data_IF_474084027162
#
_entry.id   IF_474084027162
#
_cell.length_a   1.000
_cell.length_b   1.000
_cell.length_c   1.000
_cell.angle_alpha   90.00
_cell.angle_beta   90.00
_cell.angle_gamma   90.00
#
_symmetry.space_group_name_H-M   'P 1'
#
loop_
_entity.id
_entity.type
_entity.pdbx_description
1 polymer ?
#
# COMPACT_ATOMS: atom_id res chain seq x y z
N UNK A 1 -13.75 -6.30 -34.47
CA UNK A 1 -14.33 -6.41 -32.83
C UNK A 1 -13.64 -5.32 -31.98
N UNK A 2 -14.46 -4.73 -30.95
CA UNK A 2 -13.97 -3.45 -30.56
C UNK A 2 -13.06 -4.29 -29.21
N UNK A 3 -11.95 -3.99 -28.55
CA UNK A 3 -11.21 -4.96 -28.00
C UNK A 3 -12.06 -4.38 -26.24
N UNK A 4 -13.02 -5.34 -25.63
CA UNK A 4 -13.65 -4.64 -24.57
C UNK A 4 -12.90 -5.53 -23.47
N UNK A 5 -11.93 -4.80 -22.46
CA UNK A 5 -11.60 -4.56 -21.77
C UNK A 5 -12.55 -5.71 -20.56
N UNK A 6 -11.61 -5.90 -19.36
CA UNK A 6 -12.58 -7.09 -18.31
C UNK A 6 -12.10 -6.30 -16.73
N UNK A 7 -12.92 -6.47 -15.73
CA UNK A 7 -12.99 -5.47 -14.45
C UNK A 7 -13.24 -6.87 -13.68
N UNK A 8 -12.26 -6.72 -12.79
CA UNK A 8 -11.98 -7.99 -11.33
C UNK A 8 -12.50 -7.77 -10.15
N UNK A 9 -13.24 -7.71 -9.86
CA UNK A 9 -13.87 -7.43 -8.11
C UNK A 9 -12.49 -8.21 -7.33
N UNK A 10 -11.74 -7.52 -6.45
CA UNK A 10 -10.63 -8.65 -6.07
C UNK A 10 -10.99 -8.19 -4.61
N UNK A 11 -11.14 -9.05 -3.64
CA UNK A 11 -10.69 -9.12 -2.12
C UNK A 11 -9.32 -9.19 -2.19
N UNK A 12 -8.75 -8.04 -1.10
CA UNK A 12 -7.50 -7.73 -0.70
C UNK A 12 -7.31 -8.29 0.20
N UNK A 13 -8.23 -8.81 1.56
CA UNK A 13 -7.72 -9.57 3.03
C UNK A 13 -7.87 -8.85 4.02
N UNK A 14 -7.58 -9.21 5.08
CA UNK A 14 -7.95 -8.16 6.00
C UNK A 14 -6.85 -7.53 6.71
N UNK A 15 -5.86 -7.58 6.11
CA UNK A 15 -4.51 -6.89 6.31
C UNK A 15 -3.33 -7.59 5.64
N UNK A 16 -2.85 -8.50 6.41
CA UNK A 16 -1.64 -9.22 6.25
C UNK A 16 -1.57 -9.72 4.54
N UNK A 17 -0.67 -9.20 3.93
CA UNK A 17 -0.32 -9.08 2.44
C UNK A 17 -0.72 -10.72 1.90
N UNK A 18 -0.23 -11.49 3.15
CA UNK A 18 -0.17 -12.87 2.74
C UNK A 18 -1.31 -13.59 2.40
N UNK A 19 -2.10 -13.01 3.34
CA UNK A 19 -3.59 -13.31 3.07
C UNK A 19 -4.33 -13.40 2.17
N UNK A 20 -3.65 -12.54 0.49
CA UNK A 20 -3.76 -12.20 -0.18
C UNK A 20 -4.22 -13.78 -1.39
N UNK A 21 -5.49 -14.01 -2.06
CA UNK A 21 -5.38 -15.29 -2.28
C UNK A 21 -4.17 -15.69 -3.87
N UNK A 22 -4.29 -16.34 -4.05
CA UNK A 22 -3.02 -16.81 -5.48
C UNK A 22 -3.17 -16.04 -6.37
N UNK A 23 -4.65 -16.42 -6.42
CA UNK A 23 -5.85 -15.60 -8.32
C UNK A 23 -6.00 -13.87 -8.10
N UNK A 24 -6.22 -13.98 -6.62
CA UNK A 24 -6.37 -12.32 -6.21
C UNK A 24 -4.70 -11.33 -6.95
N UNK A 25 -3.36 -11.80 -6.12
CA UNK A 25 -2.32 -11.62 -6.66
C UNK A 25 -1.51 -11.68 -8.16
N UNK A 26 -2.28 -12.77 -9.12
CA UNK A 26 -2.13 -12.41 -10.32
C UNK A 26 -2.81 -12.27 -11.18
N UNK A 27 -4.32 -11.38 -11.20
CA UNK A 27 -4.61 -10.67 -11.12
C UNK A 27 -4.39 -9.13 -10.79
N UNK A 28 -3.79 -9.01 -9.95
CA UNK A 28 -3.44 -7.40 -9.46
C UNK A 28 -2.03 -7.70 -10.49
N UNK A 29 -0.91 -7.89 -10.70
CA UNK A 29 -0.06 -8.00 -11.31
C UNK A 29 0.03 -8.11 -12.84
N UNK A 30 -1.01 -7.99 -13.29
CA UNK A 30 -1.51 -8.15 -14.75
C UNK A 30 -2.31 -6.85 -14.86
N UNK A 31 -3.05 -5.96 -13.90
CA UNK A 31 -3.82 -4.95 -13.71
C UNK A 31 -3.26 -3.70 -14.96
N UNK A 32 -4.09 -3.01 -15.84
CA UNK A 32 -3.63 -1.45 -16.57
C UNK A 32 -3.78 -0.72 -15.89
N UNK A 33 -5.05 -1.19 -14.40
CA UNK A 33 -6.02 0.04 -13.74
C UNK A 33 -6.35 -0.37 -12.42
N UNK A 34 -5.48 -0.23 -11.29
CA UNK A 34 -5.76 -0.25 -9.86
C UNK A 34 -6.60 0.44 -9.10
N UNK A 35 -8.18 0.18 -9.17
CA UNK A 35 -9.05 1.10 -7.96
C UNK A 35 -8.95 0.21 -6.94
N UNK A 36 -8.56 1.20 -5.58
CA UNK A 36 -8.01 0.78 -4.59
C UNK A 36 -8.98 1.71 -3.56
N UNK A 37 -9.50 0.56 -2.59
CA UNK A 37 -9.72 1.03 -1.07
C UNK A 37 -8.80 1.42 0.05
N UNK A 38 -9.74 2.38 1.05
CA UNK A 38 -9.11 2.87 1.99
C UNK A 38 -7.95 1.48 3.12
N UNK A 39 -9.14 0.56 2.94
CA UNK A 39 -8.70 -0.78 3.43
C UNK A 39 -7.82 -1.44 2.89
N UNK A 40 -7.29 -1.79 1.73
CA UNK A 40 -6.72 -2.51 1.05
C UNK A 40 -5.29 -2.20 1.44
N UNK A 41 -4.63 -3.02 1.76
CA UNK A 41 -3.07 -2.82 2.90
C UNK A 41 -2.56 -1.74 1.17
N UNK A 42 -1.93 -0.97 1.89
CA UNK A 42 -0.69 -0.38 0.80
C UNK A 42 0.35 -1.13 0.19
N UNK A 43 0.56 -2.39 1.29
CA UNK A 43 1.62 -3.53 0.28
C UNK A 43 1.37 -3.63 -1.10
N UNK A 44 0.27 -4.11 -1.03
CA UNK A 44 -0.30 -4.70 -2.05
C UNK A 44 -0.39 -3.99 -3.58
N UNK A 45 -0.78 -2.14 -3.01
CA UNK A 45 0.46 -1.56 -4.10
C UNK A 45 1.42 -1.56 -4.98
N UNK A 46 2.60 -1.99 -4.04
CA UNK A 46 4.02 -2.61 -4.71
C UNK A 46 3.99 -3.72 -5.86
N UNK A 47 3.05 -4.60 -5.32
CA UNK A 47 2.97 -5.83 -6.05
C UNK A 47 2.24 -5.55 -7.79
N UNK A 48 2.10 -4.08 -7.76
CA UNK A 48 0.87 -3.79 -9.14
C UNK A 48 1.93 -3.70 -10.33
N UNK A 49 1.34 -4.02 -11.37
CA UNK A 49 2.64 -3.88 -12.74
C UNK A 49 3.22 -2.29 -12.84
N UNK A 50 4.02 -2.08 -13.28
CA UNK A 50 4.60 -0.82 -12.81
C UNK A 50 4.28 0.41 -13.89
N UNK A 51 3.52 -0.15 -15.26
CA UNK A 51 2.51 0.69 -15.52
C UNK A 51 1.20 1.17 -15.28
N UNK A 52 0.89 0.46 -14.61
CA UNK A 52 -0.95 0.26 -14.13
C UNK A 52 -0.82 1.84 -13.51
N UNK A 53 -2.14 2.11 -14.09
CA UNK A 53 -3.35 4.08 -13.14
C UNK A 53 -3.39 3.46 -11.76
N UNK A 54 -2.92 3.83 -10.90
CA UNK A 54 -3.28 3.58 -9.67
C UNK A 54 -5.02 4.64 -9.43
N UNK A 55 -5.67 4.00 -9.00
CA UNK A 55 -6.89 5.24 -8.50
C UNK A 55 -7.39 4.84 -7.26
N UNK A 56 -6.90 5.61 -6.13
CA UNK A 56 -7.40 5.61 -4.87
C UNK A 56 -8.94 6.21 -4.91
N UNK A 57 -9.81 5.10 -4.61
CA UNK A 57 -11.23 5.31 -4.11
C UNK A 57 -11.84 5.55 -2.36
N UNK A 58 -10.57 5.64 -1.72
CA UNK A 58 -10.82 5.87 -0.10
C UNK A 58 -11.35 7.74 0.65
N UNK A 59 -11.90 7.73 1.17
CA UNK A 59 -11.86 8.88 2.34
C UNK A 59 -10.81 9.35 2.67
N UNK A 60 -9.95 10.17 1.75
CA UNK A 60 -8.69 11.37 2.32
C UNK A 60 -9.57 12.54 3.15
N UNK A 61 -8.91 13.04 4.49
CA UNK A 61 -9.12 14.79 4.23
C UNK A 61 -9.07 15.28 3.12
N UNK A 62 -8.83 16.52 3.06
CA UNK A 62 -8.61 16.96 2.46
C UNK A 62 -9.02 17.27 0.48
N UNK A 63 -9.52 15.92 -0.08
CA UNK A 63 -9.70 15.49 -1.16
C UNK A 63 -11.11 14.77 -1.68
N UNK A 64 -11.47 15.53 -2.88
CA UNK A 64 -12.54 14.92 -3.14
C UNK A 64 -12.89 13.66 -3.46
N UNK A 65 -13.81 13.36 -2.15
CA UNK A 65 -14.14 11.87 -2.27
C UNK A 65 -14.70 11.31 -3.62
N UNK A 66 -14.51 10.40 -3.87
CA UNK A 66 -15.33 9.56 -5.30
C UNK A 66 -16.15 9.17 -4.76
N UNK A 67 -17.43 9.26 -4.96
CA UNK A 67 -18.65 9.12 -4.99
C UNK A 67 -18.78 7.36 -5.41
N UNK A 68 -19.59 6.44 -4.78
CA UNK A 68 -19.46 5.33 -4.93
C UNK A 68 -20.37 5.44 -6.83
N UNK A 69 -20.78 6.69 -7.37
CA UNK A 69 -20.71 6.77 -8.89
C UNK A 69 -20.03 6.71 -9.58
N UNK A 70 -19.02 7.80 -9.16
CA UNK A 70 -17.62 7.57 -9.94
C UNK A 70 -16.90 6.64 -9.59
N UNK A 71 -16.70 6.05 -8.51
CA UNK A 71 -15.73 4.34 -8.59
C UNK A 71 -16.64 3.29 -9.93
N UNK A 72 -17.71 3.17 -9.57
CA UNK A 72 -18.49 2.64 -11.34
C UNK A 72 -18.27 3.77 -12.47
N UNK A 73 -18.10 4.51 -12.48
CA UNK A 73 -17.63 5.33 -13.82
C UNK A 73 -16.35 4.99 -14.35
N UNK A 74 -15.19 5.11 -13.02
CA UNK A 74 -13.59 4.75 -13.66
C UNK A 74 -13.81 3.71 -14.27
N UNK A 75 -14.48 2.58 -13.22
CA UNK A 75 -14.15 1.03 -13.82
C UNK A 75 -14.88 0.61 -15.24
N UNK A 76 -15.83 1.79 -15.62
CA UNK A 76 -16.35 1.31 -16.82
C UNK A 76 -15.44 2.42 -18.34
N UNK A 77 -14.97 3.33 -17.94
CA UNK A 77 -14.30 4.32 -18.70
C UNK A 77 -13.37 3.48 -19.02
N UNK A 78 -12.81 2.79 -18.06
CA UNK A 78 -10.99 2.00 -17.89
C UNK A 78 -11.35 0.80 -18.81
N UNK A 79 -12.79 0.39 -18.38
CA UNK A 79 -12.96 -1.44 -19.28
C UNK A 79 -13.53 -0.86 -20.73
N UNK A 80 -14.01 -0.02 -21.21
CA UNK A 80 -14.86 0.32 -22.39
C UNK A 80 -13.22 0.89 -23.12
N UNK A 81 -12.47 0.92 -22.68
CA UNK A 81 -10.92 1.67 -23.42
C UNK A 81 -9.92 0.25 -23.78
N UNK A 82 -10.73 -1.50 -23.46
CA UNK A 82 -10.31 -2.52 -23.00
C UNK A 82 -9.10 -2.91 -22.49
N UNK A 83 -8.74 -2.34 -21.25
CA UNK A 83 -8.17 -2.47 -19.93
C UNK A 83 -8.15 -3.58 -19.66
N UNK A 84 -7.38 -4.07 -18.61
CA UNK A 84 -7.28 -5.04 -17.22
C UNK A 84 -7.95 -3.91 -15.87
N UNK A 85 -8.86 -4.01 -15.48
CA UNK A 85 -9.03 -3.09 -14.31
C UNK A 85 -9.79 -3.94 -13.16
N UNK A 86 -8.59 -3.70 -12.25
CA UNK A 86 -8.56 -4.25 -10.78
C UNK A 86 -9.42 -3.54 -9.67
N UNK A 87 -10.22 -3.71 -9.30
CA UNK A 87 -11.14 -3.08 -8.22
C UNK A 87 -10.74 -3.94 -6.67
N UNK A 88 -9.91 -3.18 -6.26
CA UNK A 88 -9.32 -4.06 -5.01
C UNK A 88 -9.84 -3.35 -3.44
N UNK A 89 -10.71 -4.16 -2.76
CA UNK A 89 -11.41 -4.14 -1.50
C UNK A 89 -11.10 -4.68 -0.64
N UNK A 90 -10.63 -4.21 0.64
CA UNK A 90 -10.75 -4.44 1.69
C UNK A 90 -11.13 -5.79 2.04
N UNK A 91 -11.04 -6.84 2.81
CA UNK A 91 -11.56 -7.94 2.79
C UNK A 91 -11.70 -9.16 1.84
N UNK A 92 -13.22 -9.34 1.87
CA UNK A 92 -13.97 -10.23 0.57
C UNK A 92 -14.71 -9.52 0.35
N UNK A 93 -15.38 -9.32 -0.95
CA UNK A 93 -16.38 -8.57 -1.62
C UNK A 93 -17.81 -8.32 -0.76
N UNK A 94 -18.15 -9.79 -1.26
CA UNK A 94 -18.95 -10.28 -0.63
C UNK A 94 -20.00 -9.88 0.69
N UNK A 95 -18.88 -9.31 1.52
CA UNK A 95 -19.14 -9.59 2.98
C UNK A 95 -18.85 -8.18 3.47
N UNK A 96 -20.56 -6.93 3.24
CA UNK A 96 -20.66 -5.88 3.48
C UNK A 96 -19.98 -4.83 2.45
N UNK A 97 -19.16 -5.56 0.96
CA UNK A 97 -18.11 -4.99 0.53
C UNK A 97 -19.14 -4.30 -0.86
N UNK A 98 -20.27 -4.31 -0.64
CA UNK A 98 -21.29 -3.80 -1.87
C UNK A 98 -21.09 -4.05 -3.51
N UNK A 99 -20.35 -5.61 -3.37
CA UNK A 99 -19.77 -6.21 -4.69
C UNK A 99 -21.26 -6.63 -5.72
N UNK A 100 -22.12 -6.40 -5.20
CA UNK A 100 -23.80 -7.08 -6.12
C UNK A 100 -23.95 -5.73 -6.40
N UNK A 101 -23.55 -4.59 -6.46
CA UNK A 101 -23.93 -3.02 -6.94
C UNK A 101 -23.14 -2.75 -7.85
N UNK A 102 -21.40 -2.82 -7.82
CA UNK A 102 -20.96 -2.47 -8.77
C UNK A 102 -20.97 -3.76 -9.64
N UNK A 103 -20.99 -5.49 -9.23
CA UNK A 103 -21.40 -6.23 -10.18
C UNK A 103 -22.48 -6.17 -11.17
N UNK A 104 -23.46 -5.74 -10.83
CA UNK A 104 -25.10 -5.56 -11.17
C UNK A 104 -24.68 -4.26 -12.55
N UNK A 105 -23.99 -2.99 -11.86
CA UNK A 105 -23.92 -2.04 -12.71
C UNK A 105 -22.83 -2.44 -14.14
N UNK A 106 -21.90 -3.15 -14.13
CA UNK A 106 -21.40 -3.36 -14.76
C UNK A 106 -21.98 -4.86 -16.14
N UNK A 107 -22.63 -5.15 -15.12
CA UNK A 107 -23.91 -5.96 -16.04
C UNK A 107 -24.40 -5.29 -17.20
N UNK A 108 -25.07 -3.81 -16.17
CA UNK A 108 -26.30 -3.37 -17.19
C UNK A 108 -25.39 -2.48 -18.48
N UNK A 109 -24.08 -2.08 -18.42
CA UNK A 109 -23.16 -1.67 -19.44
C UNK A 109 -22.86 -2.94 -19.94
N UNK A 110 -23.09 -3.97 -20.32
CA UNK A 110 -22.04 -4.70 -20.62
C UNK A 110 -20.38 -5.10 -20.72
N UNK A 111 -20.17 -4.53 -19.33
CA UNK A 111 -18.92 -5.14 -19.02
C UNK A 111 -18.72 -6.61 -18.51
N UNK A 112 -17.77 -7.34 -19.52
CA UNK A 112 -17.36 -9.08 -18.54
C UNK A 112 -16.34 -8.19 -17.16
N UNK A 113 -16.62 -9.17 -16.23
CA UNK A 113 -16.32 -9.24 -15.04
C UNK A 113 -16.42 -10.23 -14.11
N UNK A 114 -15.27 -10.13 -13.24
CA UNK A 114 -14.83 -11.44 -12.18
C UNK A 114 -14.87 -11.06 -10.99
N UNK A 115 -15.65 -11.84 -9.98
CA UNK A 115 -15.29 -11.08 -8.97
C UNK A 115 -14.19 -12.62 -8.25
N UNK A 116 -13.36 -12.40 -7.53
CA UNK A 116 -11.95 -13.17 -6.76
C UNK A 116 -12.56 -12.71 -4.99
N UNK A 117 -12.75 -13.91 -4.54
CA UNK A 117 -12.96 -13.79 -3.25
C UNK A 117 -11.76 -13.50 -2.61
N UNK A 118 -11.95 -12.90 -1.50
CA UNK A 118 -10.66 -12.91 -0.55
C UNK A 118 -10.91 -12.85 0.89
N UNK A 119 -9.77 -13.49 2.13
CA UNK A 119 -9.96 -13.56 3.71
C UNK A 119 -10.87 -12.47 4.31
N UNK A 120 -12.14 -12.71 4.23
CA UNK A 120 -12.84 -11.81 5.31
C UNK A 120 -12.17 -10.80 6.65
N UNK A 121 -12.04 -10.11 6.98
CA UNK A 121 -11.86 -9.30 8.22
C UNK A 121 -12.20 -10.42 9.28
N UNK A 122 -13.70 -10.40 9.33
CA UNK A 122 -14.34 -10.78 10.93
C UNK A 122 -13.31 -12.48 11.13
N UNK A 123 -13.37 -13.21 10.52
CA UNK A 123 -12.97 -14.36 10.24
C UNK A 123 -11.56 -14.51 10.44
N UNK A 124 -10.64 -13.50 10.21
CA UNK A 124 -9.44 -13.40 10.13
C UNK A 124 -8.78 -12.57 11.88
N UNK A 125 -9.26 -11.76 11.76
CA UNK A 125 -9.25 -11.06 12.77
C UNK A 125 -9.51 -11.91 14.28
N UNK A 126 -10.23 -12.76 13.98
CA UNK A 126 -10.70 -13.61 15.25
C UNK A 126 -9.74 -14.57 15.50
N UNK A 127 -9.39 -15.20 14.46
CA UNK A 127 -8.59 -16.65 14.41
C UNK A 127 -6.76 -15.74 15.20
N UNK A 128 -6.68 -14.97 14.39
CA UNK A 128 -5.45 -14.23 14.71
C UNK A 128 -5.07 -13.46 16.47
N UNK A 129 -6.64 -13.08 16.69
CA UNK A 129 -6.80 -12.86 18.06
C UNK A 129 -6.90 -14.50 19.22
N UNK A 130 -6.70 -15.43 18.68
CA UNK A 130 -7.21 -16.46 18.98
C UNK A 130 -8.20 -17.19 19.33
N UNK A 131 -9.69 -16.58 18.46
CA UNK A 131 -10.84 -16.90 18.48
C UNK A 131 -11.46 -17.61 17.91
N UNK A 132 -11.70 -19.02 17.33
CA UNK A 132 -12.62 -19.32 16.32
C UNK A 132 -13.68 -18.51 16.51
N UNK A 133 -14.73 -18.65 15.14
CA UNK A 133 -15.99 -17.88 14.55
C UNK A 133 -16.98 -19.53 15.04
N UNK A 134 -16.80 -20.62 15.45
CA UNK A 134 -17.35 -21.79 16.02
C UNK A 134 -16.49 -22.74 16.93
N UNK A 135 -17.50 -23.58 17.75
CA UNK A 135 -16.41 -24.51 18.54
C UNK A 135 -17.27 -25.00 18.58
N UNK A 136 -17.09 -26.76 18.87
CA UNK A 136 -17.93 -28.01 18.76
C UNK A 136 -18.77 -27.63 19.99
N UNK A 137 -18.46 -27.51 21.01
CA UNK A 137 -18.35 -27.34 22.27
C UNK A 137 -19.65 -26.00 22.80
N UNK A 138 -19.00 -24.84 22.11
CA UNK A 138 -19.67 -23.56 22.28
C UNK A 138 -20.39 -23.32 21.21
N UNK A 139 -20.27 -23.19 20.17
CA UNK A 139 -20.57 -22.46 18.98
C UNK A 139 -20.97 -23.50 18.04
N UNK A 140 -22.56 -23.47 17.89
CA UNK A 140 -22.85 -24.34 16.77
C UNK A 140 -23.61 -23.31 15.75
N UNK A 141 -23.61 -22.35 16.14
CA UNK A 141 -24.61 -21.29 15.01
C UNK A 141 -23.59 -20.00 15.01
N UNK A 142 -22.96 -19.08 13.88
CA UNK A 142 -22.74 -17.97 13.55
C UNK A 142 -23.02 -17.27 12.61
N UNK A 143 -23.54 -15.86 13.20
CA UNK A 143 -24.02 -14.95 12.29
C UNK A 143 -23.00 -13.52 12.27
N UNK A 144 -22.96 -13.22 11.16
CA UNK A 144 -22.20 -11.61 10.61
C UNK A 144 -23.21 -11.16 10.29
N UNK A 145 -23.14 -9.66 10.83
CA UNK A 145 -24.22 -8.67 10.47
C UNK A 145 -23.44 -7.31 10.43
N UNK A 146 -23.91 -5.73 10.09
CA UNK A 146 -23.11 -4.98 9.90
C UNK A 146 -24.34 -3.93 10.91
N UNK A 147 -23.62 -3.47 12.18
CA UNK A 147 -24.12 -2.32 12.75
C UNK A 147 -24.10 -0.94 12.02
N UNK A 148 -23.56 -0.77 10.70
CA UNK A 148 -23.41 0.19 10.22
C UNK A 148 -25.24 0.51 9.74
N UNK A 149 -25.34 2.03 9.97
CA UNK A 149 -26.33 3.04 9.37
C UNK A 149 -25.75 3.89 8.66
N UNK A 150 -26.54 4.17 7.35
CA UNK A 150 -26.27 5.76 6.41
C UNK A 150 -27.48 6.15 6.71
N UNK A 151 -27.31 7.48 7.28
CA UNK A 151 -28.22 8.71 7.61
C UNK A 151 -29.60 8.47 6.33
N UNK A 152 -29.22 8.02 4.87
CA UNK A 152 -30.12 8.40 3.86
C UNK A 152 -30.70 6.98 3.69
N UNK A 153 -30.53 5.63 4.01
CA UNK A 153 -30.55 4.27 4.02
C UNK A 153 -31.89 4.28 5.07
N UNK A 154 -33.26 3.87 4.39
CA UNK A 154 -34.69 2.88 5.32
C UNK A 154 -34.50 2.18 5.62
N UNK A 155 -33.41 1.35 6.06
CA UNK A 155 -33.09 -0.52 5.86
C UNK A 155 -33.25 -0.12 7.63
N UNK A 156 -34.23 -1.28 7.89
CA UNK A 156 -34.11 -1.59 9.52
C UNK A 156 -32.78 -1.98 9.95
N UNK A 157 -33.00 -1.91 11.48
CA UNK A 157 -32.00 -2.44 11.99
C UNK A 157 -31.87 -3.90 12.00
N UNK A 158 -30.29 -4.81 12.04
CA UNK A 158 -30.82 -6.16 12.52
C UNK A 158 -31.82 -6.38 13.90
N UNK A 159 -32.55 -7.47 13.49
CA UNK A 159 -33.57 -8.02 14.22
C UNK A 159 -32.63 -8.45 15.58
N UNK A 160 -31.97 -7.50 16.67
CA UNK A 160 -31.36 -7.67 17.36
C UNK A 160 -31.96 -8.86 18.77
N UNK A 161 -32.98 -9.08 18.66
CA UNK A 161 -33.68 -9.85 19.43
C UNK A 161 -34.00 -11.58 19.06
N UNK A 162 -33.87 -11.84 17.84
CA UNK A 162 -33.43 -13.07 17.32
C UNK A 162 -31.93 -13.38 17.29
N UNK A 163 -31.00 -12.35 17.01
CA UNK A 163 -29.60 -12.74 16.93
C UNK A 163 -29.43 -12.89 18.83
N UNK A 164 -29.80 -12.37 19.51
CA UNK A 164 -29.63 -12.30 21.12
C UNK A 164 -30.29 -14.09 21.41
N UNK A 165 -30.90 -14.18 20.76
CA UNK A 165 -32.30 -15.89 21.83
C UNK A 165 -31.32 -16.77 20.67
N UNK A 166 -31.04 -17.02 19.34
CA UNK A 166 -31.02 -17.83 18.34
C UNK A 166 -29.59 -17.97 18.04
N UNK A 167 -28.74 -17.41 18.78
CA UNK A 167 -27.35 -17.09 17.68
C UNK A 167 -25.91 -17.19 18.81
N UNK A 168 -25.33 -18.50 18.28
CA UNK A 168 -24.38 -18.87 19.49
C UNK A 168 -23.50 -17.56 19.48
N UNK A 169 -22.40 -17.65 18.47
CA UNK A 169 -21.67 -16.53 18.23
C UNK A 169 -21.94 -15.61 16.96
N UNK A 170 -22.13 -14.49 17.64
CA UNK A 170 -22.36 -13.04 17.07
C UNK A 170 -21.37 -12.10 16.42
N UNK A 171 -20.56 -11.96 15.28
CA UNK A 171 -19.46 -11.03 14.41
C UNK A 171 -20.54 -9.82 14.08
N UNK A 172 -20.14 -8.70 14.39
CA UNK A 172 -20.68 -7.79 14.25
C UNK A 172 -19.55 -6.69 13.26
N UNK A 173 -20.05 -6.12 12.18
CA UNK A 173 -18.69 -5.25 11.57
C UNK A 173 -19.11 -3.86 11.76
N UNK A 174 -18.17 -2.99 11.61
CA UNK A 174 -18.51 -1.02 11.70
C UNK A 174 -19.91 -0.88 13.06
N UNK A 175 -19.43 -1.42 13.76
CA UNK A 175 -20.33 -1.59 15.10
C UNK A 175 -19.52 -1.05 16.45
N UNK A 176 -18.56 -0.34 16.50
CA UNK A 176 -17.68 0.30 16.82
C UNK A 176 -18.46 1.90 17.90
N UNK A 177 -18.70 2.81 16.68
CA UNK A 177 -19.62 3.89 17.04
C UNK A 177 -20.83 3.61 17.77
N UNK A 178 -21.63 2.25 17.61
CA UNK A 178 -22.92 2.11 18.25
C UNK A 178 -22.19 0.79 19.46
N UNK A 179 -21.53 0.49 19.86
CA UNK A 179 -21.24 -0.25 20.69
C UNK A 179 -22.38 -0.38 22.05
N UNK A 180 -22.24 0.67 22.48
CA UNK A 180 -22.85 1.02 23.79
C UNK A 180 -24.61 0.37 23.34
N UNK A 181 -25.24 0.97 22.49
CA UNK A 181 -26.37 0.89 21.88
C UNK A 181 -26.36 -1.40 21.11
N UNK A 182 -25.40 -1.09 20.76
CA UNK A 182 -25.74 -3.01 20.27
C UNK A 182 -25.61 -3.89 21.94
N UNK A 183 -25.09 -3.79 22.93
CA UNK A 183 -24.88 -4.18 23.81
C UNK A 183 -26.04 -4.07 24.87
N UNK A 184 -26.81 -2.49 25.05
CA UNK A 184 -28.11 -2.08 25.53
C UNK A 184 -28.89 -3.59 24.94
N UNK A 185 -29.14 -3.29 23.50
CA UNK A 185 -30.18 -4.02 22.67
C UNK A 185 -29.83 -5.68 23.19
N UNK A 186 -28.85 -5.97 23.03
CA UNK A 186 -28.99 -7.43 23.15
C UNK A 186 -28.91 -7.57 24.55
N UNK A 187 -28.45 -7.36 25.75
CA UNK A 187 -29.13 -7.62 26.52
C UNK A 187 -30.72 -7.14 27.39
N UNK A 188 -31.35 -6.33 26.82
CA UNK A 188 -33.11 -5.85 26.57
C UNK A 188 -33.35 -7.40 26.14
N UNK A 189 -32.98 -7.65 24.67
CA UNK A 189 -33.73 -9.07 24.48
C UNK A 189 -33.60 -10.66 25.00
N UNK A 190 -32.44 -10.65 26.13
CA UNK A 190 -32.15 -11.49 26.79
C UNK A 190 -30.95 -11.84 27.04
N UNK A 191 -29.98 -11.64 26.18
CA UNK A 191 -28.80 -12.15 26.07
C UNK A 191 -27.73 -11.65 27.67
N UNK A 192 -27.22 -12.66 28.42
CA UNK A 192 -26.63 -12.58 29.64
C UNK A 192 -25.77 -11.69 29.56
N UNK A 193 -25.77 -10.42 30.70
CA UNK A 193 -24.26 -9.43 30.89
C UNK A 193 -22.81 -10.01 30.69
N UNK A 194 -22.77 -11.29 31.60
CA UNK A 194 -21.63 -11.80 31.29
C UNK A 194 -21.31 -12.60 30.34
N UNK A 195 -22.34 -12.37 29.37
CA UNK A 195 -21.61 -12.94 27.84
C UNK A 195 -20.29 -12.56 27.46
N UNK A 196 -19.33 -13.04 26.96
CA UNK A 196 -17.98 -12.73 26.73
C UNK A 196 -17.86 -12.08 25.21
N UNK A 197 -17.21 -10.85 25.13
CA UNK A 197 -17.08 -10.16 24.15
C UNK A 197 -15.39 -10.09 23.92
N UNK A 198 -15.16 -10.22 22.45
CA UNK A 198 -13.59 -9.39 22.23
C UNK A 198 -13.45 -8.39 20.95
N UNK A 199 -12.64 -7.95 20.98
CA UNK A 199 -12.75 -6.64 19.96
C UNK A 199 -11.35 -6.58 19.28
N UNK A 200 -11.22 -6.74 17.71
CA UNK A 200 -10.41 -6.62 17.15
C UNK A 200 -10.22 -5.98 16.84
N UNK A 201 -9.30 -4.70 16.77
CA UNK A 201 -8.47 -3.46 15.90
C UNK A 201 -7.47 -3.76 14.88
N UNK A 202 -7.27 -3.59 13.68
CA UNK A 202 -6.60 -3.69 12.89
C UNK A 202 -6.11 -5.27 12.72
N UNK A 203 -6.81 -6.22 12.23
CA UNK A 203 -6.85 -7.18 12.82
C UNK A 203 -5.95 -8.01 11.42
N UNK A 204 -4.61 -8.79 11.98
CA UNK A 204 -3.48 -9.46 11.19
C UNK A 204 -2.94 -8.30 10.83
N UNK A 205 -2.71 -7.10 11.24
CA UNK A 205 -1.43 -6.58 10.97
C UNK A 205 -0.72 -6.72 12.26
N UNK A 206 0.45 -6.23 12.37
CA UNK A 206 1.49 -6.10 13.43
C UNK A 206 0.94 -5.18 14.85
N UNK A 207 0.10 -4.06 14.60
CA UNK A 207 -0.76 -3.09 15.00
C UNK A 207 -2.17 -3.80 15.74
N UNK A 208 -2.37 -4.86 15.27
CA UNK A 208 -3.41 -5.63 16.03
C UNK A 208 -3.55 -5.29 17.43
N UNK A 209 -4.27 -5.07 17.79
CA UNK A 209 -4.84 -4.45 19.12
C UNK A 209 -6.48 -5.25 19.41
N UNK A 210 -6.50 -6.19 20.86
CA UNK A 210 -7.64 -6.75 20.83
C UNK A 210 -8.25 -6.12 22.88
N UNK A 211 -9.08 -6.27 22.75
CA UNK A 211 -10.17 -6.16 24.20
C UNK A 211 -10.87 -7.06 24.53
N UNK A 212 -10.51 -7.69 25.67
CA UNK A 212 -11.40 -8.49 26.12
C UNK A 212 -12.33 -7.83 27.18
N UNK A 213 -13.66 -8.32 27.50
CA UNK A 213 -15.09 -8.31 28.35
C UNK A 213 -15.92 -8.53 28.47
N UNK A 214 -17.07 -8.48 28.95
CA UNK A 214 -18.42 -9.33 29.14
C UNK A 214 -19.35 -8.33 28.31
N UNK A 215 -20.42 -8.50 28.37
CA UNK A 215 -21.70 -7.17 27.79
C UNK A 215 -22.02 -6.25 28.56
N UNK A 216 -21.54 -6.66 29.76
CA UNK A 216 -21.58 -5.55 30.93
C UNK A 216 -20.48 -4.48 30.66
N UNK A 217 -19.25 -4.81 30.23
CA UNK A 217 -18.20 -4.19 30.79
C UNK A 217 -17.60 -3.93 29.50
N UNK A 218 -17.69 -4.15 28.56
CA UNK A 218 -16.80 -4.34 26.86
C UNK A 218 -16.88 -2.68 26.78
N UNK A 219 -17.85 -1.99 27.08
CA UNK A 219 -18.11 -0.58 26.36
C UNK A 219 -16.48 0.67 27.17
N UNK A 220 -16.79 0.22 28.73
CA UNK A 220 -15.48 0.70 29.33
C UNK A 220 -14.22 0.48 29.18
N UNK A 221 -13.98 -1.10 28.79
CA UNK A 221 -12.76 -1.52 28.70
C UNK A 221 -12.07 -1.11 27.02
N UNK A 222 -13.31 -0.78 25.90
CA UNK A 222 -12.79 -0.09 24.88
C UNK A 222 -12.10 1.38 25.31
N UNK A 223 -12.89 2.06 25.93
CA UNK A 223 -12.63 3.85 26.33
C UNK A 223 -11.72 3.68 26.95
N UNK A 224 -11.03 2.75 27.80
CA UNK A 224 -9.88 2.78 28.77
C UNK A 224 -8.50 2.74 27.78
N UNK A 225 -8.90 1.80 27.30
CA UNK A 225 -7.50 1.18 25.54
C UNK A 225 -7.80 1.77 24.36
N UNK A 226 -8.82 3.13 24.29
CA UNK A 226 -8.53 3.76 22.84
C UNK A 226 -8.52 3.33 21.98
N UNK A 227 -9.44 2.02 21.87
CA UNK A 227 -9.59 1.26 20.67
C UNK A 227 -10.82 1.87 19.61
N UNK A 228 -10.25 1.96 18.32
CA UNK A 228 -11.31 2.46 17.45
C UNK A 228 -11.55 1.93 16.19
N UNK A 229 -11.63 2.27 14.73
CA UNK A 229 -12.25 1.78 13.76
C UNK A 229 -10.60 1.91 13.01
N UNK A 230 -10.08 0.44 11.98
CA UNK A 230 -11.27 -0.62 11.96
C UNK A 230 -11.26 -1.57 13.04
N UNK A 231 -12.20 -1.97 13.10
CA UNK A 231 -12.17 -3.27 14.10
C UNK A 231 -13.57 -4.12 13.93
N UNK A 232 -13.65 -5.35 14.74
CA UNK A 232 -14.32 -6.35 14.56
C UNK A 232 -14.79 -6.99 15.73
N UNK A 233 -16.26 -6.69 16.18
CA UNK A 233 -16.83 -7.30 17.65
C UNK A 233 -17.21 -8.82 17.47
N UNK A 234 -16.62 -9.53 18.56
CA UNK A 234 -17.13 -10.53 18.50
C UNK A 234 -17.97 -11.08 20.02
N UNK A 235 -19.02 -11.60 19.43
CA UNK A 235 -20.05 -12.11 20.91
C UNK A 235 -20.12 -13.62 21.38
N UNK A 236 -19.95 -14.13 22.37
CA UNK A 236 -20.11 -15.67 22.38
C UNK A 236 -19.09 -16.39 23.15
N UNK A 237 -19.44 -17.69 23.67
CA UNK A 237 -18.48 -18.21 24.49
C UNK A 237 -17.23 -18.62 23.77
N UNK A 238 -17.31 -18.86 22.66
CA UNK A 238 -15.76 -19.10 21.87
C UNK A 238 -14.80 -17.91 22.57
N UNK A 239 -15.51 -16.58 23.08
CA UNK A 239 -14.36 -15.78 23.81
C UNK A 239 -13.25 -16.22 24.45
N UNK A 240 -14.31 -17.31 25.30
CA UNK A 240 -13.14 -18.18 26.58
C UNK A 240 -12.26 -19.03 25.74
N UNK A 241 -12.16 -19.23 24.80
CA UNK A 241 -11.08 -20.04 24.12
C UNK A 241 -9.37 -19.34 24.11
N UNK A 242 -9.97 -18.11 24.30
CA UNK A 242 -8.49 -17.43 23.74
C UNK A 242 -7.54 -17.59 24.38
N UNK A 243 -7.33 -17.42 25.87
CA UNK A 243 -5.67 -17.74 26.32
C UNK A 243 -5.40 -18.92 26.09
N UNK A 244 -5.88 -20.09 25.34
CA UNK A 244 -5.23 -21.01 25.16
C UNK A 244 -4.75 -21.05 23.57
N UNK A 245 -4.92 -20.14 22.79
CA UNK A 245 -4.86 -20.23 21.51
C UNK A 245 -3.98 -18.87 20.78
N UNK A 246 -4.17 -17.83 21.81
CA UNK A 246 -3.51 -16.30 21.63
C UNK A 246 -2.21 -16.68 21.05
N UNK A 247 -1.65 -16.32 19.63
CA UNK A 247 -0.10 -16.57 19.29
C UNK A 247 0.44 -15.07 18.48
N UNK A 248 -0.39 -14.12 18.32
CA UNK A 248 -0.28 -13.23 17.23
C UNK A 248 0.46 -12.14 18.00
N UNK A 249 -0.63 -11.42 18.79
CA UNK A 249 -0.31 -10.31 19.37
C UNK A 249 1.09 -10.25 20.44
N UNK A 250 1.65 -11.84 20.62
CA UNK A 250 2.60 -11.51 21.87
C UNK A 250 4.26 -11.88 21.53
N UNK A 251 4.32 -11.29 20.10
CA UNK A 251 6.14 -11.62 19.48
C UNK A 251 6.44 -10.45 19.17
N UNK A 252 8.07 -10.06 19.49
CA UNK A 252 8.60 -9.42 20.14
C UNK A 252 8.94 -7.73 19.15
N UNK A 253 8.54 -7.85 17.93
CA UNK A 253 7.90 -6.74 17.14
C UNK A 253 6.46 -6.10 16.84
N UNK A 254 5.96 -6.87 17.26
CA UNK A 254 4.06 -6.09 17.20
C UNK A 254 4.11 -5.13 17.50
N UNK A 255 3.59 -4.42 16.77
CA UNK A 255 3.07 -2.83 16.67
C UNK A 255 3.99 -2.23 15.49
N UNK A 256 5.26 -3.11 15.39
CA UNK A 256 6.41 -2.58 14.34
C UNK A 256 5.42 -2.02 12.75
N UNK A 257 5.13 -1.31 12.13
CA UNK A 257 5.71 -1.35 10.36
C UNK A 257 7.01 -0.82 10.06
N UNK A 258 7.68 -1.70 9.43
CA UNK A 258 9.06 -1.10 9.25
C UNK A 258 9.27 -1.32 7.77
N UNK A 259 10.02 0.07 6.88
CA UNK A 259 10.44 0.19 6.03
C UNK A 259 11.64 -0.21 5.72
N UNK A 260 11.86 -1.39 4.26
CA UNK A 260 13.14 -1.89 4.00
C UNK A 260 13.11 -1.22 2.50
N UNK A 261 14.32 -0.07 2.35
CA UNK A 261 14.66 0.20 0.96
C UNK A 261 15.45 -0.77 -0.37
N UNK A 262 15.43 -2.07 0.76
CA UNK A 262 15.96 -3.18 0.08
C UNK A 262 14.83 -3.72 -0.35
N UNK A 263 14.87 -5.04 -1.56
CA UNK A 263 13.57 -5.89 -1.65
C UNK A 263 13.23 -6.85 -0.65
N UNK A 264 13.09 -7.75 -1.22
CA UNK A 264 12.69 -9.34 0.00
C UNK A 264 14.18 -10.22 0.20
N UNK A 265 14.50 -9.65 1.62
CA UNK A 265 15.74 -10.38 2.13
C UNK A 265 15.51 -11.43 2.95
N UNK A 266 16.78 -12.06 3.53
CA UNK A 266 16.02 -12.81 4.94
C UNK A 266 15.92 -12.39 6.29
N UNK A 267 16.96 -11.05 5.95
CA UNK A 267 16.01 -10.02 7.37
C UNK A 267 14.96 -9.66 7.45
N UNK A 268 14.43 -9.02 6.33
CA UNK A 268 12.90 -8.81 6.33
C UNK A 268 11.97 -10.18 6.56
N UNK A 269 12.25 -11.01 5.92
CA UNK A 269 11.34 -12.57 6.52
C UNK A 269 11.71 -12.62 7.85
N UNK A 270 12.88 -12.15 8.67
CA UNK A 270 13.54 -12.62 10.09
C UNK A 270 12.22 -11.69 10.72
N UNK A 271 12.18 -10.69 10.58
CA UNK A 271 11.32 -9.19 10.62
C UNK A 271 10.01 -9.67 11.03
N UNK A 272 9.58 -9.87 9.68
CA UNK A 272 8.31 -10.61 9.68
C UNK A 272 7.70 -11.79 10.61
N UNK A 273 8.55 -12.74 10.65
CA UNK A 273 8.50 -13.89 11.79
C UNK A 273 8.48 -13.41 13.18
N UNK A 274 9.22 -12.24 13.82
CA UNK A 274 9.17 -11.72 15.08
C UNK A 274 8.00 -10.69 14.92
N UNK A 275 7.01 -11.15 14.02
CA UNK A 275 6.35 -10.17 14.23
C UNK A 275 5.42 -8.23 13.73
N UNK A 276 6.55 -8.18 12.58
CA UNK A 276 6.64 -7.10 12.48
C UNK A 276 5.65 -7.29 11.16
N UNK A 277 5.01 -5.75 10.71
CA UNK A 277 4.49 -5.39 9.46
C UNK A 277 5.84 -5.04 8.35
N UNK A 278 7.04 -5.98 7.08
CA UNK A 278 7.83 -5.05 6.34
C UNK A 278 7.26 -4.77 5.08
N UNK A 279 7.57 -3.63 4.90
CA UNK A 279 7.33 -3.10 3.22
C UNK A 279 8.43 -3.19 2.69
N UNK A 280 8.65 -4.20 1.99
CA UNK A 280 10.11 -3.85 0.93
C UNK A 280 9.95 -2.89 -0.29
N UNK A 281 10.63 -1.98 -0.43
CA UNK A 281 10.15 -1.11 -0.95
C UNK A 281 11.99 -0.87 -1.93
N UNK A 282 12.22 -2.20 -2.96
CA UNK A 282 13.51 -1.62 -3.73
C UNK A 282 13.48 -0.45 -4.51
N UNK A 283 14.38 0.05 -4.31
CA UNK A 283 14.68 1.48 -5.28
C UNK A 283 15.21 0.77 -6.40
N UNK A 284 14.78 1.59 -7.45
CA UNK A 284 15.31 1.29 -8.32
C UNK A 284 16.09 1.96 -9.10
N UNK A 285 17.84 1.03 -9.52
CA UNK A 285 19.01 1.91 -10.00
C UNK A 285 18.15 2.02 -11.50
N UNK A 286 18.10 3.26 -12.02
CA UNK A 286 18.20 4.14 -12.95
C UNK A 286 19.13 3.89 -13.43
N UNK A 287 19.97 3.23 -14.37
CA UNK A 287 21.49 3.61 -15.18
C UNK A 287 20.80 4.34 -16.43
N UNK A 288 20.09 5.04 -16.43
CA UNK A 288 19.84 6.29 -17.02
C UNK A 288 20.69 7.47 -16.56
N UNK A 289 21.62 8.26 -17.30
CA UNK A 289 22.92 9.13 -17.02
C UNK A 289 22.02 10.05 -17.27
N UNK A 290 21.98 11.64 -16.10
CA UNK A 290 21.36 12.10 -15.59
C UNK A 290 22.24 13.58 -16.99
N UNK A 291 21.30 14.42 -17.14
CA UNK A 291 21.60 15.26 -17.74
C UNK A 291 21.47 16.77 -16.80
N UNK A 292 22.33 17.70 -16.37
CA UNK A 292 22.42 18.44 -15.62
C UNK A 292 22.33 19.34 -15.59
N UNK A 293 22.04 20.80 -15.19
CA UNK A 293 21.80 22.25 -15.30
C UNK A 293 23.07 22.75 -15.95
N UNK A 294 24.45 21.98 -15.33
CA UNK A 294 25.59 22.24 -16.23
C UNK A 294 25.69 21.60 -17.10
N UNK A 295 25.37 20.70 -17.54
CA UNK A 295 25.16 20.36 -19.02
C UNK A 295 24.97 20.84 -20.70
N UNK A 296 23.46 21.42 -19.81
CA UNK A 296 23.05 22.19 -20.63
C UNK A 296 23.33 23.59 -20.68
N UNK A 297 23.96 24.21 -19.86
CA UNK A 297 24.72 25.29 -19.84
C UNK A 297 26.15 25.47 -20.89
N UNK A 298 27.06 23.93 -20.70
CA UNK A 298 27.98 23.55 -21.02
C UNK A 298 27.82 23.56 -23.05
N UNK A 299 26.47 23.24 -23.35
CA UNK A 299 26.31 22.50 -24.44
C UNK A 299 25.04 24.54 -25.14
N UNK A 300 24.65 25.16 -24.32
CA UNK A 300 24.21 26.13 -25.05
C UNK A 300 25.56 26.66 -25.43
N UNK A 301 26.90 26.76 -25.00
CA UNK A 301 28.13 27.33 -24.67
C UNK A 301 28.96 27.02 -26.08
N UNK A 302 28.67 25.43 -26.87
CA UNK A 302 29.44 25.00 -28.13
C UNK A 302 29.37 25.78 -28.76
N UNK A 303 30.10 25.79 -30.05
CA UNK A 303 30.26 26.21 -30.98
C UNK A 303 29.82 25.46 -32.34
N UNK A 304 29.72 25.60 -33.43
CA UNK A 304 29.82 24.88 -34.61
C UNK A 304 30.33 23.74 -35.15
N UNK A 305 31.75 24.10 -34.49
CA UNK A 305 32.86 22.66 -34.47
C UNK A 305 32.70 21.99 -33.82
N UNK A 306 31.37 21.76 -32.68
CA UNK A 306 31.44 20.85 -31.82
C UNK A 306 30.53 20.04 -32.41
N UNK A 307 30.54 18.94 -31.44
CA UNK A 307 29.50 17.42 -31.97
C UNK A 307 28.88 17.27 -30.76
N UNK A 308 27.67 17.41 -30.20
CA UNK A 308 27.31 17.17 -28.94
C UNK A 308 26.25 15.61 -28.91
N UNK A 309 27.13 14.83 -28.37
CA UNK A 309 26.85 13.34 -28.44
C UNK A 309 26.14 13.05 -27.77
N UNK A 310 25.20 11.98 -28.15
CA UNK A 310 24.07 11.24 -27.04
C UNK A 310 24.84 9.69 -27.68
N UNK A 311 24.52 8.77 -26.75
CA UNK A 311 25.03 7.19 -26.39
C UNK A 311 23.91 6.28 -26.08
N UNK A 312 22.81 6.97 -25.05
CA UNK A 312 21.84 5.96 -24.43
C UNK A 312 20.36 7.38 -25.23
N UNK A 313 19.82 6.55 -25.54
CA UNK A 313 18.57 7.26 -25.85
C UNK A 313 17.77 7.93 -24.46
N UNK A 314 18.34 7.09 -23.41
CA UNK A 314 17.39 8.39 -22.35
C UNK A 314 18.18 9.48 -22.07
N UNK A 315 19.28 9.61 -22.39
CA UNK A 315 19.97 11.01 -22.23
C UNK A 315 19.56 11.96 -23.18
N UNK A 316 19.12 11.17 -24.58
CA UNK A 316 18.35 12.23 -25.75
C UNK A 316 17.07 12.81 -24.97
N UNK A 317 16.24 12.31 -24.49
CA UNK A 317 15.70 12.09 -23.51
C UNK A 317 15.40 13.41 -22.73
N UNK A 318 16.43 13.34 -21.80
CA UNK A 318 16.13 14.22 -20.78
C UNK A 318 16.89 15.30 -20.96
N UNK A 319 17.40 15.48 -22.01
CA UNK A 319 18.36 16.56 -22.64
C UNK A 319 17.12 17.20 -23.66
N UNK A 320 16.49 16.53 -24.32
CA UNK A 320 15.14 17.81 -24.76
C UNK A 320 14.30 18.21 -23.52
N UNK A 321 14.34 17.16 -22.69
CA UNK A 321 12.95 17.58 -21.52
C UNK A 321 13.35 19.09 -21.05
N UNK A 322 15.33 19.00 -20.11
CA UNK A 322 15.66 19.47 -19.50
C UNK A 322 16.08 20.70 -20.73
N UNK A 323 15.82 20.66 -21.50
CA UNK A 323 16.38 22.14 -22.34
C UNK A 323 14.59 22.95 -22.27
N UNK A 324 14.05 22.04 -22.86
CA UNK A 324 12.48 22.72 -22.70
C UNK A 324 12.20 23.58 -21.60
N UNK A 325 12.20 22.86 -20.25
CA UNK A 325 12.53 22.89 -18.57
C UNK A 325 13.02 24.38 -18.53
N UNK A 326 14.27 24.43 -19.43
CA UNK A 326 15.26 25.74 -19.02
C UNK A 326 14.11 27.22 -20.25
N UNK A 327 13.74 26.79 -20.61
CA UNK A 327 12.95 27.64 -21.51
C UNK A 327 13.83 27.95 -23.21
N UNK A 328 14.44 26.98 -23.48
CA UNK A 328 15.28 26.98 -24.75
C UNK A 328 14.99 26.13 -25.68
N UNK A 329 14.93 26.67 -26.72
CA UNK A 329 14.43 25.96 -27.99
C UNK A 329 16.12 25.09 -28.67
N UNK A 330 15.38 24.07 -29.04
CA UNK A 330 16.87 22.75 -29.80
C UNK A 330 17.53 23.68 -30.93
N UNK A 331 16.90 24.45 -31.62
CA UNK A 331 18.10 25.70 -32.56
C UNK A 331 18.81 26.32 -31.58
N UNK A 332 18.70 26.66 -30.34
CA UNK A 332 19.40 27.18 -30.07
C UNK A 332 20.50 27.07 -29.32
N UNK A 333 20.91 25.73 -29.44
CA UNK A 333 22.00 24.59 -29.19
C UNK A 333 23.32 25.37 -31.24
N UNK A 334 24.00 25.73 -30.55
CA UNK A 334 24.75 25.97 -31.79
C UNK A 334 25.87 24.81 -32.63
N UNK A 335 26.07 24.41 -31.32
CA UNK A 335 26.76 22.58 -31.67
C UNK A 335 26.29 21.42 -32.62
N UNK A 336 26.70 20.80 -33.17
CA UNK A 336 26.01 19.85 -34.11
C UNK A 336 25.46 18.94 -33.24
N UNK A 337 24.22 18.80 -33.14
CA UNK A 337 23.60 17.56 -32.42
C UNK A 337 23.95 16.06 -33.14
N UNK A 338 24.64 14.72 -32.36
CA UNK A 338 24.51 14.04 -33.54
C UNK A 338 24.71 12.38 -32.53
N UNK A 339 24.38 11.21 -33.27
CA UNK A 339 24.41 10.08 -32.72
C UNK A 339 25.61 9.60 -32.82
N UNK A 340 25.99 8.82 -30.88
CA UNK A 340 26.94 7.66 -30.87
C UNK A 340 26.57 6.61 -31.19
N UNK A 341 25.23 5.99 -30.83
CA UNK A 341 24.96 4.74 -31.38
C UNK A 341 23.71 4.95 -32.09
N UNK A 342 23.74 3.54 -32.68
CA UNK A 342 22.47 3.35 -34.17
C UNK A 342 20.85 3.42 -33.19
N UNK A 343 20.81 2.85 -31.90
CA UNK A 343 19.83 3.20 -31.04
C UNK A 343 19.33 4.76 -31.21
N UNK A 344 20.23 5.11 -30.65
CA UNK A 344 20.00 6.73 -30.29
C UNK A 344 19.41 7.43 -31.76
N UNK A 345 20.24 6.90 -33.07
CA UNK A 345 20.01 7.76 -34.48
C UNK A 345 18.58 7.37 -34.96
N UNK A 346 17.58 6.12 -34.46
CA UNK A 346 16.64 5.51 -34.94
C UNK A 346 15.70 6.48 -34.15
N UNK A 347 15.95 6.41 -32.77
CA UNK A 347 15.19 7.14 -31.75
C UNK A 347 14.91 8.57 -32.15
N UNK A 348 15.91 9.11 -32.40
CA UNK A 348 15.90 10.61 -32.43
C UNK A 348 15.11 10.81 -34.05
N UNK A 349 15.36 10.16 -35.33
CA UNK A 349 13.96 10.33 -36.36
C UNK A 349 13.03 9.94 -36.04
N UNK A 350 12.60 9.42 -34.81
CA UNK A 350 11.07 8.76 -34.05
C UNK A 350 10.25 10.25 -33.70
N UNK A 351 11.44 10.68 -33.22
CA UNK A 351 11.29 12.58 -32.76
C UNK A 351 10.95 13.60 -33.25
N UNK A 352 11.18 13.35 -35.06
CA UNK A 352 11.81 14.13 -35.79
C UNK A 352 12.99 14.79 -36.47
N UNK A 353 13.97 14.20 -35.21
CA UNK A 353 15.12 14.85 -35.06
C UNK A 353 16.07 13.92 -36.54
N UNK A 354 17.00 14.75 -37.27
CA UNK A 354 18.02 13.91 -37.86
C UNK A 354 19.40 14.43 -37.17
N UNK A 355 19.61 13.21 -36.94
CA UNK A 355 20.77 13.23 -35.91
C UNK A 355 21.94 12.63 -36.72
N UNK A 356 23.36 12.57 -37.52
CA UNK A 356 23.98 12.07 -38.17
C UNK A 356 24.94 11.42 -36.67
N UNK A 357 25.36 9.81 -37.19
CA UNK A 357 26.16 9.28 -36.76
C UNK A 357 28.19 9.64 -36.42
N UNK A 358 28.23 9.36 -34.78
CA UNK A 358 29.45 10.08 -35.21
C UNK A 358 30.11 9.18 -35.48
N UNK A 359 31.52 9.46 -36.09
CA UNK A 359 32.57 8.45 -36.48
C UNK A 359 34.14 9.21 -36.32
N UNK A 360 34.88 8.42 -36.76
CA UNK A 360 36.28 8.51 -36.19
C UNK A 360 36.80 9.89 -37.56
N UNK A 361 36.27 9.88 -38.46
CA UNK A 361 36.37 10.71 -39.70
C UNK A 361 35.40 12.19 -39.71
N UNK A 362 35.36 12.40 -38.47
CA UNK A 362 34.40 13.67 -37.59
C UNK A 362 35.58 14.40 -37.79
N UNK A 363 35.82 15.81 -38.51
CA UNK A 363 36.25 16.56 -37.73
C UNK A 363 36.32 17.50 -36.99
N UNK A 364 34.80 17.24 -36.02
CA UNK A 364 34.04 17.96 -35.07
C UNK A 364 34.70 17.63 -34.03
N UNK A 365 34.88 18.56 -33.23
CA UNK A 365 35.40 18.39 -31.47
C UNK A 365 34.31 17.75 -30.71
N UNK A 366 34.30 16.24 -29.75
CA UNK A 366 32.71 15.68 -29.50
C UNK A 366 32.72 16.21 -27.50
N UNK A 367 31.18 16.98 -27.64
CA UNK A 367 30.92 17.04 -25.96
C UNK A 367 29.98 15.56 -25.67
N UNK A 368 30.38 15.06 -24.76
CA UNK A 368 29.64 14.28 -24.76
C UNK A 368 28.08 14.38 -23.55
N UNK A 369 27.20 14.72 -23.47
CA UNK A 369 26.12 14.95 -23.07
C UNK A 369 25.86 13.33 -22.03
N UNK A 370 25.70 13.90 -20.23
CA UNK A 370 26.08 12.70 -19.32
C UNK A 370 26.63 12.54 -18.66
N UNK A 371 26.98 12.60 -17.49
CA UNK A 371 27.76 12.39 -16.73
C UNK A 371 28.07 10.62 -16.81
N UNK A 372 29.10 9.96 -16.16
CA UNK A 372 28.96 8.81 -15.57
C UNK A 372 27.31 9.26 -14.08
N UNK A 373 26.99 7.85 -14.03
CA UNK A 373 25.59 8.04 -12.97
C UNK A 373 25.80 8.84 -11.69
N UNK A 374 25.47 9.09 -11.36
CA UNK A 374 24.68 9.94 -10.25
C UNK A 374 23.46 8.45 -10.09
N UNK A 375 24.00 7.61 -9.44
CA UNK A 375 23.50 6.48 -8.69
C UNK A 375 22.54 6.91 -8.47
N UNK A 376 21.15 7.73 -8.73
CA UNK A 376 20.09 7.97 -8.77
C UNK A 376 19.32 7.12 -8.18
N UNK A 377 18.97 6.03 -7.27
CA UNK A 377 18.11 5.23 -6.88
C UNK A 377 16.61 5.92 -7.17
N UNK A 378 15.56 5.61 -8.18
CA UNK A 378 14.71 6.32 -8.27
C UNK A 378 13.43 5.19 -7.75
N UNK A 379 12.47 6.53 -6.92
CA UNK A 379 11.69 5.37 -6.30
C UNK A 379 10.61 5.52 -7.53
N UNK A 380 9.91 4.14 -7.83
CA UNK A 380 9.08 4.21 -8.67
C UNK A 380 7.60 4.39 -7.95
N UNK A 381 7.06 5.17 -9.41
CA UNK A 381 5.95 5.60 -8.65
C UNK A 381 4.72 5.01 -7.40
N UNK A 382 4.56 3.85 -7.75
CA UNK A 382 3.42 2.74 -7.07
C UNK A 382 4.70 2.64 -5.75
N UNK A 383 5.45 2.97 -5.99
CA UNK A 383 6.15 2.60 -4.40
C UNK A 383 6.21 3.76 -3.66
N UNK A 384 6.03 4.97 -4.35
CA UNK A 384 5.77 6.47 -4.03
C UNK A 384 4.23 7.09 -3.46
N UNK A 385 3.38 6.14 -3.86
CA UNK A 385 1.95 5.83 -3.45
C UNK A 385 1.92 5.46 -2.25
N UNK A 386 2.44 4.03 -2.49
CA UNK A 386 2.07 3.10 -1.11
C UNK A 386 2.70 3.66 -0.29
N UNK A 387 4.26 3.91 0.01
CA UNK A 387 5.25 5.06 1.16
C UNK A 387 3.98 5.97 1.48
N UNK A 388 3.99 6.79 1.15
CA UNK A 388 3.03 7.76 0.81
C UNK A 388 1.64 7.59 1.79
N UNK A 389 0.72 6.66 1.52
CA UNK A 389 -0.30 5.97 2.65
C UNK A 389 0.40 5.51 3.65
N UNK A 390 1.37 4.41 3.31
CA UNK A 390 1.49 4.21 4.64
C UNK A 390 2.29 4.97 5.52
N UNK A 391 2.96 5.96 5.70
CA UNK A 391 3.07 7.07 6.38
C UNK A 391 1.93 8.09 7.35
N UNK A 392 0.79 8.35 5.68
CA UNK A 392 0.12 8.80 5.94
C UNK A 392 -1.36 8.30 7.05
N UNK A 393 -1.26 7.31 7.32
CA UNK A 393 -1.93 6.00 7.66
C UNK A 393 -1.76 5.53 9.18
N UNK A 394 -0.06 5.83 9.07
CA UNK A 394 0.35 5.57 10.48
C UNK A 394 0.85 4.10 10.26
N UNK A 395 0.98 3.61 9.24
CA UNK A 395 1.59 2.25 9.14
C UNK A 395 3.09 1.70 9.61
N UNK A 396 3.29 3.29 9.18
CA UNK A 396 4.86 3.04 9.00
C UNK A 396 5.68 3.21 10.72
N UNK A 397 6.23 3.03 10.87
CA UNK A 397 6.49 3.23 12.34
C UNK A 397 8.52 3.12 12.65
N UNK A 398 9.14 2.39 11.62
CA UNK A 398 10.47 2.34 11.87
C UNK A 398 10.83 2.21 10.50
N UNK A 399 12.54 2.47 9.90
CA UNK A 399 13.03 1.90 8.88
C UNK A 399 14.17 0.71 8.90
N UNK A 400 14.48 -0.11 8.21
CA UNK A 400 15.39 -0.79 8.48
C UNK A 400 16.54 -0.61 7.49
N UNK A 401 17.85 -0.26 8.24
CA UNK A 401 19.37 -0.08 7.04
C UNK A 401 19.87 -0.82 7.51
N UNK A 402 21.27 -1.41 7.07
CA UNK A 402 22.59 -2.25 7.13
C UNK A 402 23.31 -1.40 6.32
N UNK A 403 22.91 -0.46 5.88
CA UNK A 403 24.37 0.91 5.39
C UNK A 403 23.93 2.06 5.48
N UNK A 404 24.76 2.85 5.48
CA UNK A 404 25.08 4.63 5.64
C UNK A 404 24.51 4.85 4.61
N UNK A 405 24.45 4.67 3.32
CA UNK A 405 24.16 5.19 2.30
C UNK A 405 22.52 4.51 2.06
N UNK A 406 21.56 3.72 2.54
CA UNK A 406 20.51 3.34 2.93
C UNK A 406 19.59 4.25 3.80
N UNK A 407 20.79 5.24 4.64
CA UNK A 407 19.91 6.05 5.43
C UNK A 407 19.99 7.44 4.98
N UNK A 408 21.18 8.00 3.53
CA UNK A 408 20.76 8.75 3.13
C UNK A 408 19.74 8.54 1.77
N UNK A 409 19.70 7.56 1.50
CA UNK A 409 18.13 7.08 0.39
C UNK A 409 16.99 6.87 1.26
N UNK A 410 16.68 6.92 2.31
CA UNK A 410 15.59 6.70 2.89
C UNK A 410 15.25 8.59 3.13
N UNK A 411 16.54 9.41 3.63
CA UNK A 411 16.23 10.54 3.73
C UNK A 411 15.15 11.36 2.28
N UNK A 412 16.25 11.03 1.30
CA UNK A 412 15.54 10.94 -0.04
C UNK A 412 13.76 10.97 0.00
N UNK A 413 14.07 9.62 -0.15
CA UNK A 413 12.14 8.75 -0.12
C UNK A 413 11.36 9.61 0.76
N UNK A 414 11.86 9.63 2.19
CA UNK A 414 11.12 10.24 2.97
C UNK A 414 10.28 11.90 2.86
N UNK A 415 11.47 12.51 2.19
CA UNK A 415 11.67 14.17 1.57
C UNK A 415 10.37 14.10 0.67
N UNK A 416 10.37 12.78 -0.49
CA UNK A 416 9.22 12.88 -1.25
C UNK A 416 8.29 12.70 -1.18
N UNK A 417 7.97 11.58 -0.43
CA UNK A 417 6.73 10.74 0.37
C UNK A 417 6.08 11.80 0.93
N UNK A 418 6.75 12.09 1.70
CA UNK A 418 6.34 12.80 2.87
C UNK A 418 6.85 14.28 3.76
N UNK A 419 6.63 15.99 3.95
CA UNK A 419 7.52 16.89 4.01
C UNK A 419 7.46 16.17 6.17
N UNK A 420 8.99 16.64 6.65
CA UNK A 420 9.16 16.22 7.49
C UNK A 420 9.11 14.58 8.81
N UNK A 421 8.34 13.87 8.23
CA UNK A 421 8.68 12.28 8.62
C UNK A 421 9.79 12.17 8.81
N UNK A 422 10.10 11.14 9.90
CA UNK A 422 10.89 10.75 10.44
C UNK A 422 10.73 9.52 11.09
N UNK A 423 11.50 8.26 10.63
CA UNK A 423 11.60 6.81 10.94
C UNK A 423 12.63 7.17 11.95
N UNK A 424 12.68 6.28 13.45
CA UNK A 424 13.49 5.25 13.96
C UNK A 424 14.36 4.20 13.25
N UNK A 425 15.44 4.61 13.17
CA UNK A 425 16.58 2.99 12.39
C UNK A 425 16.66 2.14 13.20
N UNK A 426 16.55 0.93 12.52
CA UNK A 426 16.86 -0.09 12.87
C UNK A 426 17.57 -0.64 12.49
N UNK A 427 18.94 -1.26 12.65
CA UNK A 427 20.18 -1.52 12.16
C UNK A 427 21.27 -3.23 12.93
N UNK A 428 21.37 -3.82 12.52
CA UNK A 428 22.58 -4.40 13.05
C UNK A 428 23.73 -4.12 13.16
N UNK A 429 24.14 -2.98 12.31
CA UNK A 429 25.38 -2.56 12.50
C UNK A 429 25.86 -1.14 12.96
N UNK A 430 26.87 -1.10 14.14
CA UNK A 430 27.08 -0.04 14.80
C UNK A 430 27.43 0.99 14.00
N UNK A 431 28.44 0.80 13.11
CA UNK A 431 28.92 1.84 11.99
C UNK A 431 27.53 2.63 11.66
N UNK A 432 26.61 2.15 10.95
CA UNK A 432 25.14 2.76 10.22
C UNK A 432 24.54 3.40 12.31
N UNK A 433 24.60 2.79 13.09
CA UNK A 433 23.62 3.69 14.14
C UNK A 433 24.69 4.69 14.56
N UNK A 434 25.79 4.57 14.39
CA UNK A 434 26.99 5.85 14.71
C UNK A 434 26.51 6.80 13.62
N UNK A 435 26.17 6.57 12.46
CA UNK A 435 26.33 7.57 11.36
C UNK A 435 24.53 8.14 11.83
N UNK A 436 23.61 7.09 11.45
CA UNK A 436 21.97 7.44 12.02
C UNK A 436 22.51 8.96 13.20
N UNK A 437 23.13 8.48 14.11
CA UNK A 437 23.30 9.44 15.39
C UNK A 437 24.09 11.00 15.04
N UNK A 438 24.56 10.96 13.96
CA UNK A 438 25.43 11.77 13.62
C UNK A 438 24.74 12.91 12.45
N UNK A 439 23.52 11.91 12.24
CA UNK A 439 22.33 12.88 11.26
C UNK A 439 21.27 13.11 12.06
N UNK A 440 21.21 13.17 13.30
CA UNK A 440 20.23 13.41 14.63
C UNK A 440 19.18 12.41 14.38
N UNK A 441 19.47 11.48 13.57
CA UNK A 441 18.32 10.39 13.84
C UNK A 441 18.16 9.66 14.82
N UNK A 442 16.98 8.99 15.96
CA UNK A 442 17.19 8.29 16.46
C UNK A 442 17.67 6.54 15.66
N UNK A 443 18.53 6.09 16.38
CA UNK A 443 18.43 4.34 16.02
C UNK A 443 19.10 3.69 17.25
N UNK A 444 18.41 2.38 17.08
CA UNK A 444 18.61 1.00 17.63
C UNK A 444 19.16 -0.26 17.07
N UNK A 445 20.28 -0.65 17.55
CA UNK A 445 21.07 -2.22 17.43
C UNK A 445 19.89 -3.17 17.77
N UNK A 446 19.28 -4.16 16.65
CA UNK A 446 18.48 -5.23 16.66
C UNK A 446 20.03 -6.40 16.93
N UNK A 447 20.25 -6.55 17.98
CA UNK A 447 21.11 -8.07 17.74
C UNK A 447 20.41 -8.79 17.62
N UNK A 448 20.80 -9.86 16.85
CA UNK A 448 20.28 -11.38 16.84
C UNK A 448 20.45 -12.12 18.33
N UNK A 449 19.26 -12.71 18.93
CA UNK A 449 19.13 -12.85 19.87
C UNK A 449 19.00 -12.38 21.20
N UNK A 450 19.01 -11.09 21.26
CA UNK A 450 18.30 -10.39 22.60
C UNK A 450 17.03 -9.62 22.28
N UNK A 451 16.26 -10.14 23.25
CA UNK A 451 14.71 -9.73 23.26
C UNK A 451 14.95 -8.13 23.51
N UNK A 452 13.53 -6.99 22.37
CA UNK A 452 13.94 -5.72 22.70
C UNK A 452 13.37 -5.36 23.90
N UNK A 453 14.79 -4.36 24.40
CA UNK A 453 14.58 -4.00 25.30
C UNK A 453 12.54 -3.48 25.83
N UNK A 454 11.78 -4.03 26.88
CA UNK A 454 10.42 -3.69 26.63
C UNK A 454 10.39 -2.02 27.15
N UNK A 455 10.96 -1.26 27.41
CA UNK A 455 10.94 0.44 28.00
C UNK A 455 10.66 1.32 26.72
N UNK A 456 10.61 1.09 25.90
CA UNK A 456 9.26 2.07 24.96
C UNK A 456 8.00 1.80 24.68
N UNK A 457 7.32 2.27 26.06
CA UNK A 457 6.04 2.25 25.84
C UNK A 457 5.92 4.04 25.82
#
# INVERSE_FOLDING_TARGET
>A
MSIQGKVYLVGAGPGDAELLTVKARKVLQQADVVIFDRLANPALIMEVSDHAKLVYAGKQPCKHVLRQGDIQTEMLVHAKKGKTVVRLKGGDPAVFGRVGEEAAYLKTHHIPFEIVPGVTAGTAASIYAGVPATHRTLSSSFAVVTAYRDRDEKKEPPNWRALAQSVDTLMIYMGMKQLAAIVDQLMTHGKPAGTPVLIVEWGTYSRQRSVEGTLETIVTNVANANLANPAVILIGDVVGVRGAVSWFEHKPLSGMGILSLRGETEMTGTLRAQGADVFAAPLQQNKGKIVTDTDIAAVLQTSKNQAVLFFAKEVLFAFLAKLGEKGYDIRSVQGQLMAGTQEVEQIARSLGLQLARYSKKSTLSPVVIGTDAINRRLLPQKITVAIRRLLEEGHLTHAFCETEQEIDDLRLVLAECANEAVLPILTTSDQVQAYAKSLSMYASVVLHNQPLDQTMS
#
